data_IF_300419609668
#
_entry.id   IF_300419609668
#
_cell.length_a   1.000
_cell.length_b   1.000
_cell.length_c   1.000
_cell.angle_alpha   90.00
_cell.angle_beta   90.00
_cell.angle_gamma   90.00
#
_symmetry.space_group_name_H-M   'P 1'
#
loop_
_entity.id
_entity.type
_entity.pdbx_description
1 polymer ?
#
# COMPACT_ATOMS: atom_id res chain seq x y z
N UNK A 1 15.17 6.93 -17.29
CA UNK A 1 13.59 7.41 -17.64
C UNK A 1 12.79 6.69 -16.53
N UNK A 2 12.28 7.43 -16.07
CA UNK A 2 11.13 6.45 -14.56
C UNK A 2 9.58 6.08 -15.23
N UNK A 3 9.47 4.91 -15.00
CA UNK A 3 8.09 4.28 -15.77
C UNK A 3 7.16 4.61 -15.07
N UNK A 4 7.09 5.12 -13.89
CA UNK A 4 6.10 5.67 -13.11
C UNK A 4 6.22 7.42 -12.63
N UNK A 5 5.33 8.37 -12.97
CA UNK A 5 5.05 9.57 -12.34
C UNK A 5 4.77 9.99 -11.61
N UNK A 6 5.24 10.14 -10.65
CA UNK A 6 4.23 10.59 -9.31
C UNK A 6 3.38 11.35 -9.21
N UNK A 7 2.25 11.27 -8.23
CA UNK A 7 1.17 12.04 -8.32
C UNK A 7 1.66 12.97 -7.37
N UNK A 8 1.79 14.62 -7.66
CA UNK A 8 2.49 15.13 -7.05
C UNK A 8 1.88 14.49 -5.06
N UNK A 9 3.03 14.77 -4.33
CA UNK A 9 2.94 14.06 -2.91
C UNK A 9 0.97 14.71 -2.64
N UNK A 10 0.43 13.55 -2.13
CA UNK A 10 -0.89 13.88 -1.91
C UNK A 10 -1.09 13.70 -0.63
N UNK A 11 -0.06 14.41 0.56
CA UNK A 11 0.15 14.63 1.48
C UNK A 11 -0.42 12.85 2.61
N UNK A 12 0.04 13.15 3.72
CA UNK A 12 0.03 12.11 4.63
C UNK A 12 -1.15 12.01 5.77
N UNK A 13 -2.15 11.14 5.56
CA UNK A 13 -3.09 11.48 6.71
C UNK A 13 -2.75 10.04 7.66
N UNK A 14 -3.42 9.71 8.88
CA UNK A 14 -3.14 9.37 9.66
C UNK A 14 -4.77 8.38 9.57
N UNK A 15 -5.67 7.43 9.35
CA UNK A 15 -6.60 6.77 9.52
C UNK A 15 -6.81 6.11 11.31
N UNK A 16 -7.33 6.80 11.85
CA UNK A 16 -8.26 5.46 12.72
C UNK A 16 -9.45 5.28 13.09
N UNK A 17 -9.63 4.08 13.31
CA UNK A 17 -10.60 3.39 12.88
C UNK A 17 -11.41 3.57 14.45
N UNK A 18 -10.77 3.86 15.49
CA UNK A 18 -11.47 3.95 16.77
C UNK A 18 -12.97 4.51 16.68
N UNK A 19 -14.01 3.78 17.52
CA UNK A 19 -15.36 3.91 17.14
C UNK A 19 -15.72 3.79 15.91
N UNK A 20 -15.51 3.18 14.89
CA UNK A 20 -16.02 2.51 14.02
C UNK A 20 -16.20 1.03 14.35
N UNK A 21 -17.62 0.41 13.90
CA UNK A 21 -18.11 -1.10 14.22
C UNK A 21 -17.15 -1.84 13.13
N UNK A 22 -16.32 -2.63 14.30
CA UNK A 22 -15.57 -3.56 13.58
C UNK A 22 -15.89 -4.80 12.73
N UNK A 23 -17.11 -5.26 12.19
CA UNK A 23 -17.36 -6.12 11.01
C UNK A 23 -18.26 -5.67 10.43
N UNK A 24 -18.12 -5.21 9.17
CA UNK A 24 -19.05 -4.80 8.27
C UNK A 24 -18.59 -5.44 6.79
N UNK A 25 -19.04 -5.67 5.78
CA UNK A 25 -18.47 -6.20 4.07
C UNK A 25 -18.60 -4.78 4.03
N UNK A 26 -17.43 -4.61 3.10
CA UNK A 26 -16.65 -3.14 1.94
C UNK A 26 -17.84 -2.69 1.38
N UNK A 27 -19.01 -3.75 0.88
CA UNK A 27 -20.04 -2.94 0.51
C UNK A 27 -20.73 -2.43 0.99
N UNK A 28 -20.94 -2.57 2.48
CA UNK A 28 -21.61 -1.87 3.34
C UNK A 28 -21.01 -0.09 3.85
N UNK A 29 -19.74 -0.32 3.64
CA UNK A 29 -19.15 0.83 4.28
C UNK A 29 -20.10 2.27 3.87
N UNK A 30 -19.98 3.35 4.59
CA UNK A 30 -21.39 4.50 4.37
C UNK A 30 -20.03 5.47 4.28
N UNK A 31 -20.13 6.67 3.46
CA UNK A 31 -19.41 8.02 3.54
C UNK A 31 -19.26 8.66 5.07
N UNK A 32 -19.87 8.29 5.79
CA UNK A 32 -19.55 9.25 7.31
C UNK A 32 -18.97 7.92 8.03
N UNK A 33 -18.75 6.57 7.32
CA UNK A 33 -17.84 5.58 8.20
C UNK A 33 -16.46 5.67 8.02
N UNK A 34 -16.22 6.21 6.77
CA UNK A 34 -14.85 6.85 5.77
C UNK A 34 -14.56 8.08 7.15
N UNK A 35 -15.64 9.24 6.69
CA UNK A 35 -15.23 10.24 7.06
C UNK A 35 -14.83 10.42 9.19
N UNK A 36 -15.85 9.65 9.72
CA UNK A 36 -15.29 9.36 10.95
C UNK A 36 -13.81 8.69 11.27
N UNK A 37 -13.20 8.26 10.52
CA UNK A 37 -11.97 7.71 10.64
C UNK A 37 -10.98 8.37 9.73
N UNK A 38 -11.26 9.15 9.24
CA UNK A 38 -9.95 9.93 8.68
C UNK A 38 -9.90 11.18 9.58
N UNK A 39 -9.05 11.33 10.27
CA UNK A 39 -8.08 12.17 10.60
C UNK A 39 -7.12 13.45 9.97
N UNK A 40 -7.52 15.00 9.48
CA UNK A 40 -6.74 16.37 9.04
C UNK A 40 -5.55 16.76 10.15
N UNK A 41 -4.87 17.48 9.99
CA UNK A 41 -3.62 17.90 10.80
C UNK A 41 -4.07 18.14 12.03
N UNK A 42 -5.77 18.60 12.77
CA UNK A 42 -5.80 19.54 14.11
C UNK A 42 -6.86 18.24 14.94
N UNK A 43 -6.85 17.22 14.68
CA UNK A 43 -7.76 16.29 15.36
C UNK A 43 -7.16 15.17 16.29
N UNK A 44 -5.97 14.85 16.52
CA UNK A 44 -5.61 14.02 17.38
C UNK A 44 -3.96 13.47 16.81
N UNK A 45 -2.87 14.19 17.36
CA UNK A 45 -1.64 14.32 17.01
C UNK A 45 -1.00 12.14 16.79
N UNK A 46 -0.60 12.12 15.80
CA UNK A 46 0.29 10.44 15.66
C UNK A 46 1.12 10.86 16.65
N UNK A 47 1.66 9.87 17.33
CA UNK A 47 2.79 10.08 18.32
C UNK A 47 3.67 10.82 18.02
N UNK A 48 4.60 11.74 18.79
CA UNK A 48 5.28 12.88 18.45
C UNK A 48 6.33 11.67 17.73
N UNK A 49 6.82 11.80 16.22
CA UNK A 49 7.88 11.37 15.75
C UNK A 49 9.12 12.01 16.58
N UNK A 50 9.79 10.72 16.81
CA UNK A 50 10.98 10.57 17.74
C UNK A 50 12.28 10.73 16.83
N UNK A 51 13.17 11.24 16.67
CA UNK A 51 14.75 10.88 16.13
C UNK A 51 14.50 9.69 16.17
N UNK A 52 15.33 8.95 15.17
CA UNK A 52 15.83 7.47 15.05
C UNK A 52 17.11 7.10 16.12
N UNK A 53 17.84 8.83 16.11
CA UNK A 53 19.30 8.84 16.77
C UNK A 53 18.73 8.93 18.08
N UNK A 54 17.14 8.98 18.88
CA UNK A 54 17.31 9.40 20.17
C UNK A 54 16.79 7.61 21.22
N UNK A 55 16.42 6.75 19.63
CA UNK A 55 16.40 5.74 19.79
C UNK A 55 17.35 4.66 20.85
N UNK A 56 17.60 4.50 22.36
CA UNK A 56 18.14 3.73 23.02
C UNK A 56 18.01 2.19 23.04
N UNK A 57 19.46 1.58 22.27
CA UNK A 57 19.56 0.40 21.79
C UNK A 57 20.39 -0.40 23.01
N UNK A 58 20.26 -1.46 23.10
CA UNK A 58 19.31 -2.48 22.52
C UNK A 58 18.14 -2.05 23.17
N UNK A 59 16.71 -2.41 21.84
CA UNK A 59 15.29 -2.63 22.80
C UNK A 59 14.63 -3.59 22.75
N UNK A 60 14.30 -3.94 23.94
CA UNK A 60 13.61 -4.92 24.33
C UNK A 60 12.16 -5.02 23.58
N UNK A 61 11.67 -5.50 22.77
CA UNK A 61 10.06 -5.85 22.73
C UNK A 61 9.16 -6.00 23.94
N UNK A 62 8.52 -5.52 24.59
CA UNK A 62 7.88 -5.93 25.74
C UNK A 62 7.00 -6.63 25.08
N UNK A 63 6.38 -7.29 26.35
CA UNK A 63 5.26 -8.65 25.54
C UNK A 63 4.19 -7.53 24.65
N UNK A 64 4.11 -7.35 23.58
CA UNK A 64 3.30 -6.72 23.04
C UNK A 64 2.46 -7.97 22.95
N UNK A 65 1.02 -7.40 22.79
CA UNK A 65 -0.16 -8.50 22.88
C UNK A 65 -0.14 -8.62 21.42
N UNK A 66 0.17 -9.94 20.25
CA UNK A 66 -0.05 -9.91 18.81
C UNK A 66 -1.49 -9.43 18.92
N UNK A 67 -1.42 -8.47 17.42
CA UNK A 67 -1.98 -7.97 16.71
C UNK A 67 -2.71 -8.63 15.63
N UNK A 68 -3.83 -9.54 16.52
CA UNK A 68 -4.48 -10.22 15.20
C UNK A 68 -6.02 -9.45 14.92
N UNK A 69 -5.65 -8.80 13.83
CA UNK A 69 -6.64 -8.25 13.07
C UNK A 69 -6.78 -8.23 11.65
N UNK A 70 -8.60 -8.99 11.55
CA UNK A 70 -9.06 -9.12 10.29
C UNK A 70 -8.56 -8.50 9.47
N UNK A 71 -8.54 -8.56 8.27
CA UNK A 71 -8.60 -8.21 7.14
C UNK A 71 -9.76 -8.33 6.80
N UNK A 72 -10.18 -6.75 7.45
CA UNK A 72 -11.83 -6.56 7.00
C UNK A 72 -12.03 -5.03 7.33
N UNK A 73 -12.75 -3.83 6.34
CA UNK A 73 -12.77 -3.06 7.11
C UNK A 73 -13.50 -2.93 8.44
N UNK A 74 -12.77 -2.10 9.33
CA UNK A 74 -11.91 -0.91 8.68
C UNK A 74 -10.40 -0.78 8.55
N UNK A 75 -9.99 -1.89 8.84
CA UNK A 75 -8.60 -2.78 8.80
C UNK A 75 -7.59 -2.95 7.69
N UNK A 76 -8.31 -2.95 6.77
CA UNK A 76 -7.84 -3.81 5.59
C UNK A 76 -8.39 -2.53 4.01
N UNK A 77 -9.30 -1.95 4.34
CA UNK A 77 -9.28 -0.63 3.27
C UNK A 77 -8.26 0.02 3.20
N UNK A 78 -7.11 0.04 3.12
CA UNK A 78 -6.13 1.12 2.74
C UNK A 78 -6.12 1.95 1.94
N UNK A 79 -7.03 1.72 0.52
CA UNK A 79 -6.84 2.43 -0.42
C UNK A 79 -8.05 3.46 -0.53
N UNK A 80 -9.16 3.10 0.72
CA UNK A 80 -10.19 4.54 0.10
C UNK A 80 -9.86 5.28 0.73
N UNK A 81 -9.06 5.60 2.26
CA UNK A 81 -8.90 6.91 2.53
C UNK A 81 -7.89 7.69 1.53
N UNK A 82 -6.86 6.92 0.94
CA UNK A 82 -5.85 7.59 -0.11
C UNK A 82 -6.32 7.91 -1.17
N UNK A 83 -7.76 7.22 -1.60
CA UNK A 83 -8.30 7.59 -2.91
C UNK A 83 -9.35 8.27 -2.81
N UNK A 84 -10.21 8.75 -1.23
CA UNK A 84 -10.55 10.11 -1.42
C UNK A 84 -10.09 11.80 -1.24
N UNK A 85 -8.88 11.17 -0.94
CA UNK A 85 -8.15 12.40 -0.55
C UNK A 85 -7.29 12.46 -1.88
N UNK A 86 -6.81 12.18 -2.62
CA UNK A 86 -6.74 11.92 -4.30
C UNK A 86 -7.85 12.64 -4.90
N UNK A 87 -8.45 12.27 -4.88
CA UNK A 87 -9.98 13.35 -5.92
C UNK A 87 -10.00 14.95 -5.60
N UNK A 88 -10.14 14.59 -4.16
CA UNK A 88 -10.03 16.60 -3.37
C UNK A 88 -9.08 16.78 -4.03
N UNK A 89 -7.52 16.77 -4.42
CA UNK A 89 -6.47 17.51 -4.97
C UNK A 89 -6.71 16.95 -6.54
N UNK A 90 -7.75 17.00 -7.14
CA UNK A 90 -7.66 17.34 -8.23
C UNK A 90 -7.58 15.75 -9.24
N UNK A 91 -7.32 14.52 -8.89
CA UNK A 91 -7.62 13.57 -9.06
C UNK A 91 -8.70 12.92 -9.86
N UNK A 92 -9.01 12.41 -10.67
CA UNK A 92 -10.24 12.49 -11.51
C UNK A 92 -10.32 10.90 -11.86
N UNK A 93 -11.30 9.97 -11.09
CA UNK A 93 -11.76 8.22 -11.09
C UNK A 93 -12.10 7.83 -12.34
N UNK A 94 -12.48 8.56 -13.31
CA UNK A 94 -13.14 8.19 -14.38
C UNK A 94 -11.47 8.52 -15.46
N UNK A 95 -10.62 8.31 -14.70
CA UNK A 95 -9.34 8.37 -15.54
C UNK A 95 -8.57 7.82 -13.74
N UNK A 96 -8.62 6.29 -14.17
CA UNK A 96 -8.07 5.37 -13.27
C UNK A 96 -8.68 4.00 -13.66
N UNK A 97 -7.86 2.98 -14.26
CA UNK A 97 -7.71 1.91 -14.63
C UNK A 97 -7.79 0.36 -13.84
N UNK A 98 -6.73 0.83 -12.95
CA UNK A 98 -6.42 -0.60 -11.56
C UNK A 98 -6.36 0.37 -10.30
N UNK A 99 -6.37 0.19 -9.37
CA UNK A 99 -5.71 0.47 -7.56
C UNK A 99 -5.67 -0.84 -7.66
N UNK A 100 -3.86 -0.79 -7.04
CA UNK A 100 -3.14 -2.16 -6.71
C UNK A 100 -2.63 -1.55 -6.10
N UNK A 101 -2.42 -2.44 -4.63
CA UNK A 101 -1.60 -2.32 -3.27
C UNK A 101 -0.14 -2.38 -3.80
N UNK A 102 0.53 -2.15 -2.70
CA UNK A 102 1.98 -2.05 -2.85
C UNK A 102 2.87 -3.07 -3.09
N UNK A 103 2.52 -4.18 -2.52
CA UNK A 103 2.97 -5.53 -3.16
C UNK A 103 2.57 -5.95 -4.06
N UNK A 104 1.79 -5.47 -5.09
CA UNK A 104 1.42 -6.10 -6.68
C UNK A 104 2.30 -5.53 -7.49
N UNK A 105 3.17 -4.56 -7.29
CA UNK A 105 4.50 -4.68 -7.78
C UNK A 105 5.51 -5.68 -8.22
N UNK A 106 5.77 -6.47 -6.47
CA UNK A 106 6.58 -7.49 -6.66
C UNK A 106 5.90 -8.70 -7.44
N UNK A 107 4.88 -8.65 -7.14
CA UNK A 107 4.33 -9.77 -7.94
C UNK A 107 4.31 -9.74 -9.27
N UNK A 108 3.93 -8.55 -9.94
CA UNK A 108 3.86 -8.50 -11.20
C UNK A 108 5.36 -8.40 -12.13
N UNK A 109 6.14 -7.99 -11.17
CA UNK A 109 7.87 -8.42 -11.34
C UNK A 109 8.18 -9.57 -11.37
N UNK A 110 7.69 -10.42 -10.54
CA UNK A 110 8.28 -11.56 -10.31
C UNK A 110 7.40 -12.83 -11.29
N UNK A 111 6.10 -12.46 -11.49
CA UNK A 111 4.79 -13.10 -12.14
C UNK A 111 5.07 -14.27 -11.45
N UNK A 112 4.65 -14.14 -10.63
CA UNK A 112 4.97 -15.36 -9.37
C UNK A 112 4.24 -14.85 -8.03
N UNK A 113 3.36 -15.85 -7.16
CA UNK A 113 2.96 -15.26 -6.00
C UNK A 113 3.85 -15.04 -4.90
N UNK A 114 3.72 -14.38 -3.83
CA UNK A 114 4.40 -13.56 -2.87
C UNK A 114 4.44 -14.97 -2.20
N UNK A 115 3.68 -15.57 -1.51
CA UNK A 115 3.25 -16.73 -0.79
C UNK A 115 2.36 -17.50 -1.26
N UNK A 116 2.45 -19.01 -1.17
CA UNK A 116 1.86 -19.81 -1.93
C UNK A 116 0.55 -19.92 -1.56
N UNK A 117 -0.87 -19.91 -2.56
CA UNK A 117 -2.02 -19.98 -1.80
C UNK A 117 -2.36 -18.68 -2.03
N UNK A 118 -1.81 -17.16 -1.57
CA UNK A 118 -2.02 -16.10 -2.08
C UNK A 118 -2.96 -15.66 -3.00
N UNK A 119 -3.97 -14.88 -3.23
CA UNK A 119 -4.64 -14.21 -4.24
C UNK A 119 -4.34 -13.04 -4.36
N UNK A 120 -4.26 -12.10 -5.54
CA UNK A 120 -4.42 -10.96 -5.24
C UNK A 120 -5.54 -10.61 -6.16
N UNK A 121 -5.77 -9.04 -5.71
CA UNK A 121 -7.69 -9.13 -6.36
C UNK A 121 -7.08 -7.93 -6.93
N UNK A 122 -7.26 -7.38 -8.43
CA UNK A 122 -7.36 -6.24 -8.90
C UNK A 122 -8.55 -5.80 -9.35
N UNK A 123 -9.02 -4.69 -9.65
CA UNK A 123 -10.34 -4.00 -9.83
C UNK A 123 -10.29 -2.90 -11.08
N UNK A 124 -11.22 -3.35 -12.15
CA UNK A 124 -11.01 -2.27 -12.85
C UNK A 124 -11.90 -1.10 -13.00
N UNK A 125 -11.33 -0.03 -12.74
CA UNK A 125 -11.76 1.42 -12.85
C UNK A 125 -12.09 1.76 -14.43
N UNK A 126 -12.90 2.43 -15.05
CA UNK A 126 -12.93 2.85 -16.44
C UNK A 126 -11.93 4.34 -16.27
N UNK A 127 -10.94 4.26 -17.17
CA UNK A 127 -10.05 5.32 -17.66
C UNK A 127 -8.66 6.20 -17.52
N UNK A 128 -7.78 5.60 -17.19
CA UNK A 128 -6.46 6.00 -16.71
C UNK A 128 -5.30 4.67 -16.61
N UNK A 129 -4.07 5.33 -17.52
CA UNK A 129 -3.06 4.78 -16.17
C UNK A 129 -3.59 4.24 -14.89
N UNK A 130 -1.80 3.45 -14.30
CA UNK A 130 -2.49 2.49 -13.43
C UNK A 130 -1.90 3.79 -11.93
N UNK A 131 -3.02 3.27 -11.36
CA UNK A 131 -2.89 4.08 -9.24
C UNK A 131 -2.21 2.76 -8.78
N UNK A 132 -1.14 2.98 -7.95
CA UNK A 132 -0.22 2.64 -6.94
C UNK A 132 -1.09 3.27 -5.90
N UNK A 133 -1.35 2.67 -4.65
CA UNK A 133 -1.63 2.35 -3.37
C UNK A 133 -0.41 1.77 -2.49
N UNK A 134 -0.10 2.66 -1.57
CA UNK A 134 0.93 2.29 -0.67
C UNK A 134 1.25 2.70 0.58
N UNK A 135 0.89 1.62 1.43
CA UNK A 135 1.18 2.29 2.75
C UNK A 135 2.02 2.84 3.18
N UNK A 136 2.82 3.64 4.45
CA UNK A 136 3.75 4.41 4.71
C UNK A 136 4.15 3.92 5.83
N UNK A 137 5.49 3.21 6.40
CA UNK A 137 5.48 2.63 7.69
C UNK A 137 5.46 4.11 8.40
N UNK A 138 6.26 4.82 8.33
CA UNK A 138 6.59 6.43 8.96
C UNK A 138 7.23 7.87 7.91
N UNK A 139 7.02 8.49 8.64
CA UNK A 139 7.54 10.07 7.64
C UNK A 139 8.83 10.26 8.99
N UNK A 140 9.87 11.05 8.05
CA UNK A 140 10.81 12.11 8.66
C UNK A 140 10.47 13.60 9.06
N UNK A 141 11.17 13.93 9.58
CA UNK A 141 11.35 15.11 10.14
C UNK A 141 11.12 16.33 8.60
N UNK A 142 11.83 15.94 7.49
CA UNK A 142 11.38 16.48 6.26
C UNK A 142 9.90 16.34 5.92
N UNK A 143 8.78 15.10 6.17
CA UNK A 143 8.00 14.67 5.46
C UNK A 143 8.00 13.35 4.61
N UNK A 144 8.99 13.44 4.91
CA UNK A 144 9.08 12.38 3.54
C UNK A 144 9.12 10.88 3.43
N UNK A 145 8.65 9.95 3.02
CA UNK A 145 8.11 8.42 3.36
C UNK A 145 9.37 7.46 3.56
N UNK A 146 9.43 6.90 4.60
CA UNK A 146 10.18 5.86 5.46
C UNK A 146 9.44 4.47 5.58
N UNK A 147 10.38 4.09 4.70
CA UNK A 147 9.91 2.08 4.84
C UNK A 147 10.69 1.61 5.98
N UNK A 148 10.26 0.59 6.86
CA UNK A 148 10.26 0.13 7.83
C UNK A 148 10.38 -1.27 8.24
N UNK A 149 11.55 -2.19 8.26
CA UNK A 149 11.68 -3.44 8.42
C UNK A 149 12.66 -3.77 9.36
N UNK A 150 11.81 -5.22 9.75
CA UNK A 150 13.16 -5.98 10.84
C UNK A 150 12.86 -7.15 10.59
N UNK A 151 14.09 -8.24 10.71
CA UNK A 151 14.19 -9.41 10.06
C UNK A 151 16.08 -9.49 9.77
N UNK A 152 15.61 -9.96 8.60
CA UNK A 152 17.02 -10.87 8.19
C UNK A 152 16.82 -10.13 6.70
N UNK A 153 18.32 -9.22 6.90
CA UNK A 153 18.47 -8.47 5.45
C UNK A 153 18.40 -9.21 4.40
N UNK A 154 18.59 -10.60 4.02
CA UNK A 154 18.73 -11.38 3.21
C UNK A 154 17.37 -11.97 2.57
N UNK A 155 16.47 -11.55 3.29
CA UNK A 155 15.20 -11.81 2.80
C UNK A 155 14.17 -10.46 2.13
N UNK A 156 15.14 -9.10 2.14
CA UNK A 156 14.15 -7.91 2.00
C UNK A 156 14.06 -8.01 0.24
N UNK A 157 15.41 -7.86 -0.56
CA UNK A 157 15.86 -7.71 -1.72
C UNK A 157 14.58 -6.73 -2.59
N UNK A 158 14.36 -7.14 -4.14
CA UNK A 158 13.15 -6.56 -5.00
C UNK A 158 12.15 -6.55 -4.11
N UNK A 159 11.62 -6.97 -3.20
CA UNK A 159 10.56 -6.96 -2.55
C UNK A 159 10.32 -5.69 -1.39
N UNK A 160 11.15 -5.25 -0.75
CA UNK A 160 11.20 -4.18 -0.07
C UNK A 160 11.55 -2.96 -0.91
N UNK A 161 12.53 -3.46 -1.82
CA UNK A 161 12.52 -2.02 -2.96
C UNK A 161 11.67 -1.91 -3.25
N UNK A 162 10.54 -2.43 -4.26
CA UNK A 162 9.18 -2.45 -4.95
C UNK A 162 8.32 -1.72 -3.65
N UNK A 163 8.61 -2.05 -2.57
CA UNK A 163 7.61 -1.21 -1.72
C UNK A 163 7.76 -0.30 -1.53
N UNK A 164 9.44 0.22 -0.94
CA UNK A 164 9.68 1.52 -1.50
C UNK A 164 9.70 2.21 -2.76
N UNK A 165 9.22 1.52 -3.72
CA UNK A 165 9.60 2.21 -4.70
C UNK A 165 7.65 2.89 -4.79
N UNK A 166 6.85 2.16 -4.32
CA UNK A 166 5.45 2.33 -4.30
C UNK A 166 5.16 3.29 -3.47
N UNK A 167 5.88 3.58 -2.08
CA UNK A 167 5.15 4.29 -1.23
C UNK A 167 6.29 5.73 -1.54
N UNK A 168 7.26 5.93 -2.63
CA UNK A 168 8.26 6.43 -2.44
C UNK A 168 9.07 6.68 -1.63
N UNK A 169 9.07 6.31 -0.97
CA UNK A 169 10.38 5.99 0.30
C UNK A 169 11.38 6.08 -0.30
N UNK A 170 12.36 7.24 0.17
CA UNK A 170 14.31 7.06 -0.21
C UNK A 170 15.13 6.18 0.94
N UNK A 171 14.34 5.77 1.78
CA UNK A 171 14.79 5.38 2.76
C UNK A 171 14.06 4.05 3.52
N UNK A 172 14.71 3.51 3.78
CA UNK A 172 14.88 2.00 4.44
C UNK A 172 15.57 1.62 6.26
N UNK A 173 14.32 1.78 6.82
CA UNK A 173 15.36 2.01 8.06
C UNK A 173 14.60 0.41 8.37
N UNK A 174 16.08 -0.27 8.98
CA UNK A 174 16.49 -1.74 9.11
C UNK A 174 16.95 -1.82 10.77
N UNK A 175 16.10 -2.51 11.34
CA UNK A 175 16.13 -2.96 12.31
C UNK A 175 16.93 -4.66 12.57
N UNK A 176 18.13 -4.58 12.98
CA UNK A 176 18.81 -6.13 13.25
C UNK A 176 18.50 -6.83 14.47
N UNK A 177 17.51 -7.89 14.19
CA UNK A 177 17.08 -8.16 15.43
C UNK A 177 17.94 -9.92 15.57
N UNK A 178 18.50 -9.90 17.01
CA UNK A 178 18.47 -10.29 17.96
C UNK A 178 17.67 -11.60 18.79
N UNK A 179 17.58 -12.50 17.75
CA UNK A 179 16.77 -13.84 18.18
C UNK A 179 17.09 -14.68 18.89
N UNK A 180 18.24 -14.52 19.80
CA UNK A 180 19.01 -15.75 20.53
C UNK A 180 18.62 -14.96 22.31
N UNK A 181 18.29 -13.64 22.10
CA UNK A 181 17.63 -13.03 23.31
C UNK A 181 16.09 -13.34 23.93
N UNK A 182 15.61 -13.57 24.28
CA UNK A 182 14.24 -13.86 25.08
C UNK A 182 13.77 -12.75 25.98
N UNK A 183 13.36 -11.96 25.89
CA UNK A 183 12.01 -11.70 24.60
C UNK A 183 13.36 -11.38 23.30
N UNK A 184 13.21 -11.69 22.01
CA UNK A 184 13.97 -11.17 20.87
C UNK A 184 14.52 -9.31 21.25
N UNK A 185 15.58 -8.98 21.04
CA UNK A 185 15.87 -6.95 20.86
C UNK A 185 16.04 -6.93 19.35
N UNK A 186 16.08 -5.46 19.50
CA UNK A 186 16.38 -4.52 18.31
C UNK A 186 18.17 -4.93 18.90
N UNK A 187 19.10 -5.18 18.22
CA UNK A 187 20.15 -4.43 18.77
C UNK A 187 21.21 -3.34 17.91
N UNK A 188 20.42 -3.10 16.20
CA UNK A 188 21.45 -2.40 16.00
C UNK A 188 20.18 -1.96 14.84
N UNK A 189 20.16 -0.87 14.40
CA UNK A 189 19.10 0.12 13.16
C UNK A 189 20.45 0.32 12.01
N UNK A 190 20.07 0.28 11.11
CA UNK A 190 20.44 0.68 9.80
C UNK A 190 19.48 1.71 8.85
N UNK A 191 20.44 2.88 8.56
CA UNK A 191 19.71 3.66 7.08
C UNK A 191 20.31 3.01 6.25
N UNK A 192 19.21 2.82 5.01
CA UNK A 192 19.39 2.30 3.44
C UNK A 192 19.00 3.31 2.84
N UNK A 193 19.38 3.73 1.54
CA UNK A 193 18.83 4.19 0.70
C UNK A 193 18.06 3.33 -0.57
N UNK A 194 17.19 3.93 -1.21
CA UNK A 194 16.84 2.72 -2.29
C UNK A 194 17.47 2.74 -3.53
N UNK A 195 18.72 3.66 -3.73
CA UNK A 195 19.38 3.59 -4.47
C UNK A 195 20.09 2.53 -3.76
N UNK A 196 21.15 2.36 -2.81
CA UNK A 196 21.80 1.20 -2.51
C UNK A 196 20.98 0.22 -2.85
N UNK A 197 19.71 -0.13 -2.16
CA UNK A 197 18.55 -1.63 -2.55
C UNK A 197 18.89 -1.67 -4.32
N UNK A 198 18.77 -0.87 -4.98
CA UNK A 198 18.96 -0.67 -6.32
C UNK A 198 19.65 -1.50 -6.94
N UNK A 199 21.32 -0.84 -6.01
CA UNK A 199 22.46 -1.24 -6.74
C UNK A 199 22.98 -2.83 -6.25
N UNK A 200 22.12 -3.30 -5.47
CA UNK A 200 22.68 -4.91 -5.37
C UNK A 200 21.71 -5.71 -5.93
N UNK A 201 21.01 -5.27 -6.80
CA UNK A 201 20.69 -6.08 -8.32
C UNK A 201 21.38 -5.53 -9.17
N UNK A 202 21.29 -6.57 -10.40
CA UNK A 202 22.10 -6.21 -11.73
C UNK A 202 20.96 -5.63 -12.26
N UNK A 203 21.46 -4.97 -13.38
CA UNK A 203 20.78 -4.04 -14.07
C UNK A 203 19.97 -4.53 -15.08
N UNK A 204 20.19 -6.00 -15.24
CA UNK A 204 19.04 -7.24 -16.00
C UNK A 204 18.37 -7.54 -15.23
N UNK A 205 18.42 -7.52 -13.98
CA UNK A 205 17.37 -8.23 -12.92
C UNK A 205 15.96 -6.86 -13.08
N UNK A 206 16.18 -6.10 -13.10
CA UNK A 206 15.65 -4.50 -12.81
C UNK A 206 14.94 -4.13 -13.99
N UNK A 207 15.63 -4.41 -15.13
CA UNK A 207 15.49 -4.77 -16.52
C UNK A 207 13.79 -5.73 -17.00
N UNK A 208 14.72 -6.68 -16.46
CA UNK A 208 13.22 -7.58 -16.57
C UNK A 208 12.41 -7.51 -15.81
N UNK A 209 12.20 -6.95 -14.37
CA UNK A 209 11.00 -6.91 -13.33
C UNK A 209 10.29 -5.57 -14.38
N UNK A 210 11.12 -4.58 -14.43
CA UNK A 210 10.53 -3.53 -15.68
C UNK A 210 9.30 -3.91 -16.54
N UNK A 211 10.17 -4.94 -17.18
CA UNK A 211 9.49 -5.47 -18.69
C UNK A 211 7.84 -6.30 -17.96
N UNK A 212 8.25 -7.28 -16.99
CA UNK A 212 6.99 -7.75 -16.49
C UNK A 212 5.52 -7.56 -15.74
N UNK A 213 6.25 -6.11 -15.24
CA UNK A 213 5.55 -4.90 -14.64
C UNK A 213 4.43 -4.53 -15.97
N UNK A 214 5.19 -4.04 -16.82
CA UNK A 214 4.79 -3.14 -18.31
C UNK A 214 3.71 -4.56 -18.96
N UNK A 215 4.29 -5.53 -19.24
CA UNK A 215 3.83 -6.80 -19.58
C UNK A 215 2.33 -6.99 -18.93
N UNK A 216 2.55 -6.85 -17.37
CA UNK A 216 1.39 -7.42 -16.86
C UNK A 216 0.29 -6.73 -16.54
N UNK A 217 0.49 -5.53 -16.84
CA UNK A 217 -0.20 -3.98 -16.85
C UNK A 217 -1.05 -4.07 -17.73
N UNK A 218 -0.33 -4.22 -19.27
CA UNK A 218 -0.63 -4.17 -20.26
C UNK A 218 -1.88 -5.51 -20.86
N UNK A 219 -1.84 -6.64 -20.12
CA UNK A 219 -2.68 -7.67 -19.72
C UNK A 219 -3.89 -7.45 -19.10
N UNK A 220 -3.81 -6.90 -18.20
CA UNK A 220 -4.61 -6.48 -17.35
C UNK A 220 -5.71 -5.33 -18.21
N UNK A 221 -5.26 -4.67 -18.42
CA UNK A 221 -5.54 -3.68 -19.21
C UNK A 221 -6.80 -3.69 -20.15
N UNK A 222 -6.07 -5.28 -21.16
CA UNK A 222 -6.70 -5.50 -22.63
C UNK A 222 -7.46 -7.16 -21.89
N UNK A 223 -7.53 -7.11 -20.32
CA UNK A 223 -8.50 -8.50 -20.12
C UNK A 223 -9.75 -8.30 -20.68
N UNK A 224 -10.59 -8.90 -21.44
CA UNK A 224 -11.89 -9.75 -21.08
C UNK A 224 -12.34 -10.09 -19.61
N UNK A 225 -12.04 -10.94 -19.27
CA UNK A 225 -12.56 -10.99 -17.72
C UNK A 225 -12.82 -9.60 -16.98
N UNK A 226 -11.70 -8.55 -16.89
CA UNK A 226 -11.88 -7.21 -16.76
C UNK A 226 -12.80 -6.64 -16.92
N UNK A 227 -13.32 -6.79 -18.39
CA UNK A 227 -13.94 -6.22 -19.21
C UNK A 227 -15.99 -6.95 -18.47
N UNK A 228 -15.68 -7.47 -18.24
CA UNK A 228 -16.94 -8.33 -18.09
C UNK A 228 -17.06 -8.51 -16.28
N UNK A 229 -16.17 -8.35 -15.66
CA UNK A 229 -16.89 -8.81 -14.58
C UNK A 229 -16.52 -7.50 -13.60
N UNK A 230 -15.47 -6.84 -14.20
CA UNK A 230 -15.04 -5.36 -13.13
C UNK A 230 -13.88 -5.77 -12.58
N UNK A 231 -14.30 -7.17 -11.76
CA UNK A 231 -13.60 -7.55 -10.74
C UNK A 231 -13.02 -8.88 -11.02
N UNK A 232 -11.33 -9.38 -10.61
CA UNK A 232 -10.74 -10.37 -11.04
C UNK A 232 -10.19 -10.74 -9.80
N UNK A 233 -9.50 -11.75 -9.27
CA UNK A 233 -8.27 -12.59 -8.97
C UNK A 233 -7.37 -12.94 -9.99
N UNK A 234 -6.08 -12.22 -9.27
CA UNK A 234 -5.09 -12.56 -10.17
C UNK A 234 -4.02 -13.32 -9.54
N UNK A 235 -3.99 -14.57 -10.28
CA UNK A 235 -2.60 -15.35 -10.06
C UNK A 235 -1.49 -15.26 -10.97
N UNK A 236 -0.56 -16.39 -10.79
CA UNK A 236 0.63 -16.61 -11.74
C UNK A 236 0.68 -18.33 -11.36
N UNK A 237 0.60 -18.78 -12.77
CA UNK A 237 1.17 -20.13 -13.04
C UNK A 237 2.35 -20.32 -13.87
N UNK A 238 3.45 -20.72 -13.87
CA UNK A 238 4.47 -20.83 -14.96
C UNK A 238 4.45 -19.49 -15.01
N UNK A 239 4.78 -18.70 -14.76
CA UNK A 239 5.15 -17.35 -15.40
C UNK A 239 3.77 -16.56 -16.26
N UNK A 240 2.84 -17.68 -16.31
CA UNK A 240 1.64 -16.95 -17.17
C UNK A 240 1.06 -15.92 -16.07
N UNK A 241 0.45 -15.06 -15.66
CA UNK A 241 -1.17 -14.25 -15.80
C UNK A 241 -2.34 -15.28 -15.74
N UNK A 242 -3.08 -15.65 -14.57
CA UNK A 242 -3.99 -15.94 -15.05
C UNK A 242 -5.20 -15.28 -13.47
N UNK A 243 -5.88 -14.96 -14.76
CA UNK A 243 -7.54 -14.17 -14.06
C UNK A 243 -8.99 -14.78 -13.69
N UNK A 244 -9.29 -14.70 -12.93
CA UNK A 244 -10.58 -15.68 -12.37
C UNK A 244 -11.58 -14.14 -12.04
N UNK A 245 -13.18 -14.79 -12.23
CA UNK A 245 -13.70 -13.94 -11.20
C UNK A 245 -13.67 -14.17 -9.64
N UNK A 246 -13.99 -13.36 -9.42
CA UNK A 246 -13.62 -12.91 -7.92
C UNK A 246 -14.88 -13.12 -7.22
N UNK A 247 -15.53 -14.05 -6.47
CA UNK A 247 -17.11 -14.26 -5.69
C UNK A 247 -16.67 -13.24 -4.58
N UNK A 248 -15.52 -12.44 -3.95
CA UNK A 248 -15.72 -11.38 -2.96
C UNK A 248 -16.25 -9.99 -3.62
N UNK A 249 -17.02 -9.69 -2.34
CA UNK A 249 -17.45 -7.83 -2.96
C UNK A 249 -15.74 -7.24 -3.33
N UNK A 250 -16.18 -6.78 -4.49
CA UNK A 250 -14.89 -5.73 -4.82
C UNK A 250 -14.11 -4.99 -3.73
N UNK A 251 -12.58 -4.97 -4.09
CA UNK A 251 -12.01 -3.83 -2.97
C UNK A 251 -11.90 -2.38 -3.01
N UNK A 252 -13.18 -1.92 -3.86
CA UNK A 252 -13.79 -0.60 -3.84
C UNK A 252 -15.48 -0.70 -2.97
N UNK A 253 -15.56 0.27 -2.46
CA UNK A 253 -17.04 1.19 -2.23
C UNK A 253 -17.67 0.78 -3.16
N UNK A 254 -19.63 0.61 -3.12
CA UNK A 254 -20.10 1.05 -4.39
C UNK A 254 -20.05 2.14 -4.77
N UNK A 255 -20.04 2.34 -5.85
CA UNK A 255 -19.96 3.47 -6.79
C UNK A 255 -21.06 4.47 -5.71
N UNK A 256 -21.84 4.48 -5.41
CA UNK A 256 -22.54 5.73 -4.39
C UNK A 256 -22.33 6.23 -3.81
N UNK A 257 -21.22 5.46 -2.52
CA UNK A 257 -20.82 5.79 -1.56
C UNK A 257 -19.42 6.10 -2.32
N UNK A 258 -18.62 6.24 -3.22
CA UNK A 258 -17.31 7.07 -4.04
C UNK A 258 -17.74 8.09 -4.33
N UNK A 259 -19.18 8.52 -5.32
CA UNK A 259 -19.84 9.65 -5.64
C UNK A 259 -20.25 10.59 -4.54
N UNK A 260 -21.15 10.09 -3.29
CA UNK A 260 -21.09 10.66 -2.19
C UNK A 260 -19.70 11.06 -1.79
N UNK A 261 -18.76 10.05 -1.35
CA UNK A 261 -17.62 11.20 -0.94
C UNK A 261 -17.11 12.06 -1.65
N UNK A 262 -17.40 11.76 -3.41
CA UNK A 262 -16.30 12.64 -3.90
C UNK A 262 -17.05 13.90 -4.71
N UNK A 263 -18.39 14.14 -3.82
CA UNK A 263 -19.22 15.47 -4.32
C UNK A 263 -18.20 16.42 -3.19
N UNK A 264 -18.46 17.78 -3.78
CA UNK A 264 -17.54 18.50 -3.40
C UNK A 264 -18.16 19.40 -1.88
N UNK A 265 -17.52 19.09 -1.17
CA UNK A 265 -18.29 19.26 0.17
C UNK A 265 -19.04 20.39 -0.05
N UNK A 266 -20.65 20.97 0.21
CA UNK A 266 -21.21 22.06 -0.09
C UNK A 266 -20.63 22.72 0.92
N UNK A 267 -20.52 24.20 0.18
CA UNK A 267 -19.59 24.88 0.97
C UNK A 267 -20.14 25.62 2.12
N UNK A 268 -19.74 24.49 3.54
CA UNK A 268 -20.27 24.81 4.67
C UNK A 268 -20.23 26.50 4.58
N UNK A 269 -21.34 27.19 4.57
CA UNK A 269 -21.52 28.50 4.97
C UNK A 269 -20.79 29.08 6.47
N UNK A 270 -19.79 29.02 6.57
CA UNK A 270 -19.09 29.47 8.06
C UNK A 270 -19.61 31.25 7.77
#
# INVERSE_FOLDING_TARGET
MSAFESVTDLGIYCWNPAGIPTRRSFQDVTVEDVLKGVRDPGGAFPDKIVSIDSVKLPMSFVDLIPQHVENVFPYDAGYIVPLFKAVQRGLKLEDIDFLLGGSSLNVLAQKEPIENDTKYITQKCPGTDVLFSADVDAVDDAGEAVEMKTGNPRFFGMKVMFQMMSSQSKTLIQGQKDTRCRPPSITSIRKRSLQDMMSEHGVEALARAQNNILEGLTELKNSPMLARYGVAEVDFSRGQMMLQPSDTAGVLPTEAVCTQLLQPAASASA
#
